data_IF_016614509654
#
_entry.id   IF_016614509654
#
_cell.length_a   1.000
_cell.length_b   1.000
_cell.length_c   1.000
_cell.angle_alpha   90.00
_cell.angle_beta   90.00
_cell.angle_gamma   90.00
#
_symmetry.space_group_name_H-M   'P 1'
#
loop_
_entity.id
_entity.type
_entity.pdbx_description
1 polymer ?
#
# COMPACT_ATOMS: atom_id res chain seq x y z
N UNK A 1 -0.29 8.76 -15.02
CA UNK A 1 -1.70 8.97 -14.43
C UNK A 1 -1.85 10.46 -14.54
N UNK A 2 -0.99 11.38 -14.48
CA UNK A 2 -1.30 12.74 -14.69
C UNK A 2 -2.69 13.80 -13.34
N UNK A 3 -2.34 13.09 -12.30
CA UNK A 3 -3.25 13.28 -10.67
C UNK A 3 -2.66 14.83 -10.38
N UNK A 4 -3.29 15.71 -10.16
CA UNK A 4 -3.32 17.05 -9.34
C UNK A 4 -2.98 16.66 -8.26
N UNK A 5 -1.49 16.91 -7.97
CA UNK A 5 -1.31 16.59 -6.39
C UNK A 5 -1.92 17.60 -5.78
N UNK A 6 -2.18 18.83 -6.13
CA UNK A 6 -2.40 19.76 -5.28
C UNK A 6 -4.27 19.99 -5.00
N UNK A 7 -5.00 19.29 -5.37
CA UNK A 7 -6.32 19.25 -5.47
C UNK A 7 -6.41 18.60 -3.92
N UNK A 8 -7.92 18.93 -3.75
CA UNK A 8 -8.35 18.35 -2.51
C UNK A 8 -8.20 16.69 -1.97
N UNK A 9 -8.32 16.56 -0.87
CA UNK A 9 -8.15 15.44 -0.31
C UNK A 9 -9.29 14.47 -1.03
N UNK A 10 -10.35 15.06 -1.18
CA UNK A 10 -11.41 14.44 -1.81
C UNK A 10 -11.55 13.64 -3.21
N UNK A 11 -11.21 15.34 -3.61
CA UNK A 11 -10.61 14.71 -5.51
C UNK A 11 -9.64 13.92 -5.80
N UNK A 12 -8.54 13.72 -4.92
CA UNK A 12 -7.40 12.83 -4.95
C UNK A 12 -7.90 11.64 -4.92
N UNK A 13 -9.09 11.64 -3.91
CA UNK A 13 -9.26 10.00 -3.92
C UNK A 13 -9.80 9.44 -4.78
N UNK A 14 -10.95 10.33 -5.19
CA UNK A 14 -11.96 10.04 -6.64
C UNK A 14 -11.33 9.99 -7.48
N UNK A 15 -10.05 10.66 -8.17
CA UNK A 15 -9.15 10.40 -9.03
C UNK A 15 -8.56 8.93 -9.07
N UNK A 16 -7.85 8.47 -7.88
CA UNK A 16 -7.35 7.14 -7.75
C UNK A 16 -8.65 6.57 -8.34
N UNK A 17 -9.45 6.66 -7.94
CA UNK A 17 -10.92 5.53 -8.04
C UNK A 17 -10.89 5.28 -9.18
N UNK A 18 -11.77 6.35 -10.25
CA UNK A 18 -11.60 6.70 -11.20
C UNK A 18 -10.35 5.89 -12.49
N UNK A 19 -9.26 6.08 -11.65
CA UNK A 19 -8.38 4.79 -12.51
C UNK A 19 -7.85 3.99 -11.80
N UNK A 20 -8.76 3.60 -11.42
CA UNK A 20 -8.62 2.11 -10.70
C UNK A 20 -7.96 1.87 -9.49
N UNK A 21 -7.49 3.04 -9.11
CA UNK A 21 -6.90 2.57 -7.85
C UNK A 21 -7.18 2.88 -6.54
N UNK A 22 -7.18 1.62 -5.70
CA UNK A 22 -7.44 2.07 -4.32
C UNK A 22 -6.23 2.54 -3.25
N UNK A 23 -6.08 2.97 -2.31
CA UNK A 23 -5.21 3.41 -1.39
C UNK A 23 -5.83 2.88 -0.26
N UNK A 24 -4.78 1.92 1.13
CA UNK A 24 -5.57 1.60 2.51
C UNK A 24 -4.14 1.09 3.58
N UNK A 25 -4.42 1.59 4.09
CA UNK A 25 -2.93 0.56 4.64
C UNK A 25 -3.13 -0.90 5.59
N UNK A 26 -1.87 -1.07 5.95
CA UNK A 26 -1.81 -2.47 6.66
C UNK A 26 -2.04 -3.02 7.39
N UNK A 27 -1.80 -1.85 8.00
CA UNK A 27 -1.67 -1.82 10.11
C UNK A 27 -2.63 -0.72 10.15
N UNK A 28 -4.10 -1.55 11.12
CA UNK A 28 -5.26 -0.53 11.26
C UNK A 28 -5.04 0.29 12.79
N UNK A 29 -4.30 -1.10 13.78
CA UNK A 29 -4.03 -0.30 14.95
C UNK A 29 -2.59 -0.81 15.39
N UNK A 30 -1.66 0.28 15.72
CA UNK A 30 -0.98 -0.09 16.66
C UNK A 30 -0.11 0.59 17.74
N UNK A 31 0.89 -0.18 18.86
CA UNK A 31 1.25 1.18 19.72
C UNK A 31 2.24 1.76 18.87
N UNK A 32 2.82 3.24 19.03
CA UNK A 32 3.95 3.36 18.36
C UNK A 32 4.41 4.70 19.46
N UNK A 33 5.58 4.57 19.55
CA UNK A 33 6.05 5.89 20.10
C UNK A 33 6.39 7.20 19.01
N UNK A 34 6.27 8.08 18.56
CA UNK A 34 6.45 9.18 17.61
C UNK A 34 5.88 8.53 16.31
N UNK A 35 5.85 9.41 15.29
CA UNK A 35 5.69 8.71 14.17
C UNK A 35 6.25 7.90 13.05
N UNK A 36 7.35 7.43 13.72
CA UNK A 36 8.70 6.67 12.89
C UNK A 36 7.97 5.11 12.90
N UNK A 37 8.10 4.68 11.39
CA UNK A 37 7.74 2.91 11.45
C UNK A 37 8.38 2.02 12.22
N UNK A 38 10.07 2.77 12.27
CA UNK A 38 10.90 1.90 13.69
C UNK A 38 10.56 1.77 14.81
N UNK A 39 9.51 2.82 15.62
CA UNK A 39 9.12 2.55 16.65
C UNK A 39 7.84 1.99 16.80
N UNK A 40 7.26 0.88 15.73
CA UNK A 40 6.05 -0.03 15.92
C UNK A 40 6.34 -0.88 16.93
N UNK A 41 5.46 -1.28 17.91
CA UNK A 41 5.77 -2.49 18.56
C UNK A 41 5.30 -3.38 18.08
N UNK A 42 5.50 -4.73 17.72
CA UNK A 42 5.48 -5.37 16.58
C UNK A 42 4.40 -6.55 17.37
N UNK A 43 4.13 -6.60 18.63
CA UNK A 43 3.25 -7.03 19.19
C UNK A 43 2.12 -6.95 19.52
N UNK A 44 1.81 -5.29 19.02
CA UNK A 44 0.60 -4.77 19.13
C UNK A 44 0.15 -4.56 17.68
N UNK A 45 0.35 -4.92 16.98
CA UNK A 45 0.40 -4.62 15.27
C UNK A 45 -1.12 -5.28 15.71
N UNK A 46 -2.47 -4.85 14.95
CA UNK A 46 -3.37 -5.23 14.52
C UNK A 46 -3.43 -4.64 12.90
N UNK A 47 -3.68 -5.56 12.23
CA UNK A 47 -3.93 -5.45 10.25
C UNK A 47 -5.36 -4.93 10.38
N UNK A 48 -5.40 -4.24 9.59
CA UNK A 48 -6.98 -3.78 8.77
C UNK A 48 -7.31 -5.55 7.82
N UNK A 49 -8.87 -5.36 8.25
CA UNK A 49 -9.46 -6.42 7.86
C UNK A 49 -9.56 -6.65 5.88
N UNK A 50 -8.19 -6.82 5.63
CA UNK A 50 -7.42 -6.87 4.44
C UNK A 50 -8.24 -7.90 3.54
N UNK A 51 -8.32 -8.87 4.19
CA UNK A 51 -8.40 -10.51 3.40
C UNK A 51 -9.73 -10.52 3.37
N UNK A 52 -10.76 -9.82 4.00
CA UNK A 52 -12.62 -9.36 3.66
C UNK A 52 -12.82 -8.45 2.47
N UNK A 53 -12.08 -7.40 2.90
CA UNK A 53 -11.77 -6.46 1.30
C UNK A 53 -11.89 -7.08 0.14
N UNK A 54 -10.49 -8.10 0.15
CA UNK A 54 -9.79 -8.77 -1.08
C UNK A 54 -10.64 -9.29 -1.65
N UNK A 55 -11.98 -9.98 -1.39
CA UNK A 55 -12.43 -10.86 -1.50
C UNK A 55 -13.94 -10.30 -2.18
N UNK A 56 -14.14 -8.85 -1.60
CA UNK A 56 -15.07 -8.00 -2.59
C UNK A 56 -14.25 -7.53 -4.08
N UNK A 57 -13.34 -7.41 -4.21
CA UNK A 57 -12.59 -6.70 -5.06
C UNK A 57 -12.05 -7.88 -6.42
N UNK A 58 -12.84 -8.30 -7.27
CA UNK A 58 -12.75 -9.18 -8.15
C UNK A 58 -12.01 -9.45 -9.58
N UNK A 59 -11.48 -7.73 -9.52
CA UNK A 59 -10.94 -7.33 -10.74
C UNK A 59 -9.26 -6.80 -10.18
N UNK A 60 -9.09 -7.14 -8.82
CA UNK A 60 -7.96 -6.47 -8.38
C UNK A 60 -6.92 -7.14 -8.85
N UNK A 61 -5.66 -6.63 -9.88
CA UNK A 61 -4.69 -7.42 -10.29
C UNK A 61 -3.50 -7.38 -9.65
N UNK A 62 -3.49 -6.25 -8.39
CA UNK A 62 -1.74 -6.03 -7.99
C UNK A 62 -1.88 -5.35 -6.62
N UNK A 63 -1.07 -5.55 -5.57
CA UNK A 63 -0.98 -5.11 -4.53
C UNK A 63 -0.17 -4.82 -3.88
N UNK A 64 0.45 -2.90 -3.92
CA UNK A 64 1.83 -2.61 -4.21
C UNK A 64 2.14 -1.65 -2.62
N UNK A 65 3.10 -2.23 -1.69
CA UNK A 65 3.26 -2.06 -0.77
C UNK A 65 4.16 -0.77 -0.74
N UNK A 66 3.48 0.36 -0.15
CA UNK A 66 4.40 1.56 0.47
C UNK A 66 5.44 1.48 1.12
N UNK A 67 6.59 1.10 0.94
CA UNK A 67 7.79 0.85 1.49
C UNK A 67 7.69 -0.22 2.80
N UNK A 68 9.00 -1.01 3.53
CA UNK A 68 9.03 -1.90 4.01
C UNK A 68 8.27 -2.70 5.10
N UNK A 69 8.03 -1.35 5.62
CA UNK A 69 7.62 -1.38 6.64
C UNK A 69 5.80 -2.49 6.76
N UNK A 70 5.11 -1.67 5.39
CA UNK A 70 4.15 -2.49 5.08
C UNK A 70 3.96 -3.96 4.32
N UNK A 71 5.47 -3.64 3.47
CA UNK A 71 5.67 -5.13 3.19
C UNK A 71 5.57 -6.21 4.04
N UNK A 72 6.43 -6.06 5.11
CA UNK A 72 6.63 -6.85 6.39
C UNK A 72 5.61 -6.89 6.72
N UNK A 73 4.03 -6.57 7.39
CA UNK A 73 3.13 -6.18 8.25
C UNK A 73 2.50 -7.02 7.07
N UNK A 74 2.24 -6.99 5.52
CA UNK A 74 1.32 -8.03 4.68
C UNK A 74 2.13 -9.34 4.59
N UNK A 75 3.57 -9.57 4.68
CA UNK A 75 4.16 -11.25 4.86
C UNK A 75 3.61 -12.05 6.11
N UNK A 76 3.62 -10.89 7.02
CA UNK A 76 3.71 -11.66 8.24
C UNK A 76 2.05 -11.64 9.30
N UNK A 77 1.50 -10.94 8.39
CA UNK A 77 0.02 -10.99 9.14
C UNK A 77 -1.11 -10.86 8.21
N UNK A 78 -1.02 -10.06 6.81
CA UNK A 78 -1.96 -10.37 5.98
C UNK A 78 -2.08 -12.02 5.27
N UNK A 79 -1.09 -11.84 4.44
CA UNK A 79 -0.55 -13.55 3.70
C UNK A 79 -0.88 -14.56 4.79
N UNK A 80 -0.66 -15.00 5.77
CA UNK A 80 -1.06 -16.26 6.34
C UNK A 80 -2.78 -16.32 5.99
N UNK A 81 -3.71 -15.17 6.33
CA UNK A 81 -5.05 -14.98 6.45
C UNK A 81 -5.72 -15.13 5.19
N UNK A 82 -4.96 -15.34 3.90
CA UNK A 82 -5.49 -15.81 2.52
C UNK A 82 -6.37 -16.77 2.28
N UNK A 83 -6.84 -16.81 1.09
CA UNK A 83 -7.26 -17.95 0.71
C UNK A 83 -6.08 -18.49 -0.62
N UNK A 84 -5.99 -19.67 -0.64
CA UNK A 84 -4.62 -20.21 -1.95
C UNK A 84 -5.14 -19.02 -3.39
N UNK A 85 -6.32 -19.01 -3.62
CA UNK A 85 -6.32 -18.12 -4.30
C UNK A 85 -5.92 -16.70 -4.44
N UNK A 86 -6.28 -16.34 -3.31
CA UNK A 86 -5.88 -14.81 -3.10
C UNK A 86 -4.22 -14.70 -2.72
N UNK A 87 -3.98 -15.73 -2.46
CA UNK A 87 -2.15 -15.59 -1.97
C UNK A 87 -1.75 -15.75 -3.53
N UNK A 88 -2.14 -16.05 -5.10
CA UNK A 88 -1.92 -16.18 -5.93
C UNK A 88 -1.92 -14.51 -6.45
N UNK A 89 -2.27 -13.77 -6.16
CA UNK A 89 -2.86 -12.10 -6.65
C UNK A 89 -0.72 -11.75 -6.18
N UNK A 90 -0.51 -11.12 -7.45
CA UNK A 90 0.68 -10.34 -7.52
C UNK A 90 1.06 -8.82 -6.08
N UNK A 91 2.05 -9.66 -5.26
CA UNK A 91 2.37 -8.49 -4.49
C UNK A 91 3.69 -7.69 -4.45
N UNK A 92 3.66 -6.82 -4.71
CA UNK A 92 5.28 -5.89 -5.08
C UNK A 92 5.36 -4.86 -3.71
N UNK A 93 6.88 -5.29 -2.98
CA UNK A 93 7.02 -4.39 -2.27
C UNK A 93 7.71 -2.81 -3.22
N UNK A 94 7.18 -1.63 -2.71
CA UNK A 94 7.79 0.04 -3.34
C UNK A 94 8.61 0.19 -2.57
N UNK A 95 9.34 1.12 -3.16
CA UNK A 95 10.60 2.17 -1.88
C UNK A 95 9.09 3.33 -1.18
N UNK A 96 9.23 3.37 0.02
CA UNK A 96 8.33 4.48 0.42
C UNK A 96 8.63 5.57 0.17
N UNK A 97 6.73 6.29 -0.30
CA UNK A 97 6.83 8.02 -0.51
C UNK A 97 6.71 8.87 0.36
N UNK A 98 6.90 8.67 1.04
CA UNK A 98 7.25 9.28 2.50
C UNK A 98 8.63 10.68 2.72
N UNK A 99 8.40 11.94 2.65
CA UNK A 99 9.71 12.67 3.11
C UNK A 99 11.30 12.01 3.70
N UNK A 100 10.44 11.18 4.47
CA UNK A 100 11.52 10.54 5.35
C UNK A 100 12.50 9.32 4.65
N UNK A 101 11.87 9.12 3.59
CA UNK A 101 12.52 8.39 3.00
C UNK A 101 13.82 9.24 1.67
N UNK A 102 14.60 10.07 2.35
CA UNK A 102 15.43 11.17 1.51
C UNK A 102 16.08 10.97 0.45
N UNK A 103 16.92 8.71 0.57
CA UNK A 103 17.71 8.83 -0.70
C UNK A 103 16.53 8.15 -1.92
N UNK A 104 15.66 8.51 -1.80
CA UNK A 104 14.36 8.23 -3.28
C UNK A 104 14.15 9.78 -3.65
N UNK A 105 14.71 9.66 -4.56
CA UNK A 105 13.95 11.56 -5.65
C UNK A 105 12.88 11.00 -6.12
N UNK A 106 11.81 11.79 -6.71
CA UNK A 106 11.23 12.16 -7.52
C UNK A 106 10.77 11.27 -8.37
N UNK A 107 11.76 11.68 -9.27
CA UNK A 107 11.80 10.94 -10.70
C UNK A 107 12.29 9.53 -10.37
N UNK A 108 13.24 9.18 -9.44
CA UNK A 108 13.71 7.59 -8.88
C UNK A 108 12.17 6.47 -8.46
N UNK A 109 11.29 7.51 -7.89
CA UNK A 109 10.51 7.05 -7.20
C UNK A 109 8.90 7.18 -8.68
N UNK A 110 8.98 7.66 -9.64
CA UNK A 110 8.40 7.60 -10.46
C UNK A 110 8.79 6.34 -11.67
N UNK A 111 10.39 5.89 -11.16
CA UNK A 111 10.46 4.94 -11.83
C UNK A 111 9.72 3.73 -11.42
N UNK A 112 10.44 3.64 -10.08
CA UNK A 112 9.59 2.50 -9.16
C UNK A 112 8.57 1.94 -9.11
N UNK A 113 7.76 2.91 -9.18
CA UNK A 113 6.45 2.98 -9.39
C UNK A 113 5.68 2.18 -10.76
N UNK A 114 6.71 2.32 -12.11
CA UNK A 114 6.07 1.80 -13.02
C UNK A 114 5.11 1.10 -12.84
N UNK A 115 5.55 -0.30 -12.40
CA UNK A 115 4.83 -1.66 -11.63
C UNK A 115 3.09 -1.45 -11.64
N UNK A 116 3.13 -0.53 -10.96
CA UNK A 116 1.45 -0.15 -10.70
C UNK A 116 0.59 0.73 -11.79
N UNK A 117 1.63 1.57 -12.30
CA UNK A 117 0.90 2.34 -13.65
C UNK A 117 0.27 1.16 -14.97
N UNK A 118 1.64 -0.35 -14.84
CA UNK A 118 1.21 -1.10 -15.73
C UNK A 118 0.14 -1.53 -15.70
N UNK A 119 -0.04 -2.20 -14.25
CA UNK A 119 -1.33 -2.92 -13.69
C UNK A 119 -2.76 -2.09 -13.96
N UNK A 120 -2.89 -0.88 -14.23
CA UNK A 120 -4.36 -0.33 -13.87
C UNK A 120 -4.41 0.17 -15.74
N UNK A 121 -3.56 -0.11 -16.58
CA UNK A 121 -3.98 -0.09 -17.78
C UNK A 121 -4.42 -1.62 -18.26
#
# INVERSE_FOLDING_TARGET
MGLDAAASYASRLQALLDHRVGVWDVIGQCERRGSLDTSIVAASIVVNPLPALLVTLPQLRLVACNGAAAAQAWRRHVQPLLSAKLRALPVVALPSTSPANAAWSLPRLATAWQPVCDAVR
#
